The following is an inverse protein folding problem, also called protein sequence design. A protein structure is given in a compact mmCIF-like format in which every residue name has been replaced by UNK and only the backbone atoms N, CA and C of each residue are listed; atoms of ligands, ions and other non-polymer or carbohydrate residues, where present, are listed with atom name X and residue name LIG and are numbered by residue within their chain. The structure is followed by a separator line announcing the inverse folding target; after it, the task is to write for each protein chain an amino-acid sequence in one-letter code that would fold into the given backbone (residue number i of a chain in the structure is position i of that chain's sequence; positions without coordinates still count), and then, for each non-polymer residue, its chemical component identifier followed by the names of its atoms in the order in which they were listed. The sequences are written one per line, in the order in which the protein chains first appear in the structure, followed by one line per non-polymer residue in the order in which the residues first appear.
data_IF_760945396870
#
_entry.id   IF_760945396870
#
_cell.length_a   1.000
_cell.length_b   1.000
_cell.length_c   1.000
_cell.angle_alpha   90.00
_cell.angle_beta   90.00
_cell.angle_gamma   90.00
#
_symmetry.space_group_name_H-M   'P 1'
#
loop_
_entity.id
_entity.type
_entity.pdbx_description
1 polymer ?
#
# COMPACT_ATOMS: atom_id res chain seq x y z
N UNK A 1 7.90 -39.04 -24.09
CA UNK A 1 8.69 -38.64 -22.90
C UNK A 1 8.90 -36.85 -22.58
N UNK A 2 8.09 -36.10 -22.29
CA UNK A 2 8.01 -34.69 -22.44
C UNK A 2 8.52 -34.23 -20.79
N UNK A 3 9.73 -33.88 -20.43
CA UNK A 3 9.74 -33.76 -19.43
C UNK A 3 9.08 -32.21 -18.62
N UNK A 4 7.87 -32.11 -18.00
CA UNK A 4 8.54 -30.32 -17.67
C UNK A 4 9.35 -30.18 -16.95
N UNK A 5 9.79 -28.94 -16.99
CA UNK A 5 10.70 -28.74 -15.73
C UNK A 5 9.82 -27.47 -14.51
N UNK A 6 9.31 -27.95 -13.73
CA UNK A 6 9.05 -27.25 -12.94
C UNK A 6 10.15 -26.45 -11.86
N UNK A 7 9.97 -25.54 -12.42
CA UNK A 7 11.13 -24.26 -11.99
C UNK A 7 10.26 -23.85 -10.57
N UNK A 8 10.72 -24.71 -9.43
CA UNK A 8 10.86 -23.93 -8.25
C UNK A 8 10.76 -22.83 -7.74
N UNK A 9 10.20 -22.22 -7.87
CA UNK A 9 10.87 -20.25 -7.13
C UNK A 9 10.55 -20.44 -5.86
N UNK A 10 11.63 -20.52 -5.20
CA UNK A 10 12.30 -20.71 -3.87
C UNK A 10 11.99 -18.83 -3.37
N UNK A 11 10.84 -18.80 -2.95
CA UNK A 11 10.60 -17.78 -1.98
C UNK A 11 11.28 -17.77 -1.17
N UNK A 12 12.14 -16.54 -0.40
CA UNK A 12 12.56 -16.33 0.82
C UNK A 12 11.47 -16.13 1.95
N UNK A 13 11.89 -16.99 2.92
CA UNK A 13 10.86 -16.48 3.80
C UNK A 13 11.01 -15.77 4.41
N UNK A 14 9.99 -14.68 4.39
CA UNK A 14 9.78 -13.97 5.10
C UNK A 14 9.07 -14.41 6.29
N UNK A 15 9.64 -14.24 7.38
CA UNK A 15 8.96 -14.80 8.61
C UNK A 15 8.58 -13.03 9.58
N UNK A 16 7.35 -13.33 9.39
CA UNK A 16 6.38 -12.23 9.94
C UNK A 16 6.92 -12.26 11.18
N UNK A 17 7.23 -11.69 12.12
CA UNK A 17 6.95 -11.67 13.53
C UNK A 17 5.76 -11.38 13.88
N UNK A 18 4.85 -11.62 14.01
CA UNK A 18 3.27 -11.72 14.73
C UNK A 18 3.32 -11.24 16.11
N UNK A 19 3.51 -10.00 16.15
CA UNK A 19 3.42 -9.82 18.14
C UNK A 19 1.65 -9.32 18.23
N UNK A 20 1.65 -9.24 19.58
CA UNK A 20 -0.13 -9.01 20.20
C UNK A 20 0.01 -7.48 20.23
N UNK A 21 -0.45 -6.62 20.12
CA UNK A 21 -0.50 -5.11 19.92
C UNK A 21 -1.59 -4.43 20.77
N UNK A 22 -1.13 -3.26 20.84
CA UNK A 22 -1.35 -2.19 22.43
C UNK A 22 -2.69 -1.08 22.02
N UNK A 23 -3.69 -0.91 22.87
CA UNK A 23 -4.77 -0.30 22.57
C UNK A 23 -4.82 1.18 22.40
N UNK A 24 -5.00 2.38 22.15
CA UNK A 24 -6.19 3.15 22.20
C UNK A 24 -6.23 4.11 21.08
N UNK A 25 -7.49 5.36 21.79
CA UNK A 25 -8.25 6.14 21.38
C UNK A 25 -8.05 7.34 20.75
N UNK A 26 -8.09 7.84 19.47
CA UNK A 26 -8.25 9.32 19.49
C UNK A 26 -9.76 9.87 18.92
N UNK A 27 -10.23 10.69 19.41
CA UNK A 27 -11.66 11.52 18.86
C UNK A 27 -10.92 13.16 18.28
N UNK A 28 -11.44 13.25 17.42
CA UNK A 28 -11.13 14.47 16.27
C UNK A 28 -12.39 15.16 16.50
N UNK A 29 -12.70 16.30 16.82
CA UNK A 29 -13.48 17.09 16.71
C UNK A 29 -13.25 18.83 15.59
N UNK A 30 -14.38 18.68 14.75
CA UNK A 30 -14.23 19.70 13.64
C UNK A 30 -14.15 20.54 14.00
N UNK A 31 -13.90 21.79 14.09
CA UNK A 31 -13.94 23.06 14.05
C UNK A 31 -13.54 23.99 11.98
N UNK A 32 -14.31 24.13 11.95
CA UNK A 32 -14.49 25.44 10.41
C UNK A 32 -14.23 26.83 10.70
N UNK A 33 -12.75 27.59 10.35
CA UNK A 33 -12.67 29.12 10.46
C UNK A 33 -12.24 29.52 8.40
N UNK A 34 -13.38 30.73 8.39
CA UNK A 34 -12.98 31.62 6.85
C UNK A 34 -11.65 32.31 7.45
N UNK A 35 -11.13 32.45 5.86
CA UNK A 35 -10.31 33.31 5.74
C UNK A 35 -10.65 33.52 4.45
N UNK A 36 -10.41 35.18 3.93
CA UNK A 36 -10.68 36.06 2.62
C UNK A 36 -10.21 35.64 1.78
N UNK A 37 -10.74 35.91 0.55
CA UNK A 37 -10.01 35.68 -0.86
C UNK A 37 -8.85 35.40 -0.83
N UNK A 38 -8.29 33.87 -1.08
CA UNK A 38 -7.50 33.04 -1.31
C UNK A 38 -8.54 31.59 -1.80
N UNK A 39 -8.39 30.98 -3.25
CA UNK A 39 -9.00 29.67 -2.76
C UNK A 39 -9.23 29.07 -1.77
N UNK A 40 -10.26 28.74 -1.04
CA UNK A 40 -10.96 28.56 -0.54
C UNK A 40 -10.69 26.36 -0.56
N UNK A 41 -9.81 26.36 0.16
CA UNK A 41 -9.46 24.44 0.25
C UNK A 41 -9.92 24.12 0.83
N UNK A 42 -11.07 23.57 0.50
CA UNK A 42 -12.17 22.74 1.62
C UNK A 42 -11.29 22.42 2.39
N UNK A 43 -12.24 21.44 3.31
CA UNK A 43 -11.27 20.55 4.63
C UNK A 43 -10.77 19.67 4.09
N UNK A 44 -9.79 19.13 4.32
CA UNK A 44 -9.43 17.22 3.42
C UNK A 44 -10.50 16.15 4.04
N UNK A 45 -11.03 15.33 3.14
CA UNK A 45 -11.74 14.67 3.27
C UNK A 45 -11.09 13.68 4.04
N UNK A 46 -11.35 13.05 5.51
CA UNK A 46 -10.77 11.91 6.23
C UNK A 46 -12.39 10.85 6.90
N UNK A 47 -12.00 9.64 6.51
CA UNK A 47 -13.46 9.13 6.55
C UNK A 47 -13.21 8.68 7.94
N UNK A 48 -14.52 8.42 8.80
CA UNK A 48 -14.30 7.83 10.17
C UNK A 48 -13.80 6.63 10.34
N UNK A 49 -14.25 5.63 8.96
CA UNK A 49 -13.19 4.66 8.74
C UNK A 49 -13.05 4.30 7.27
N UNK A 50 -11.33 3.93 6.84
CA UNK A 50 -11.05 3.88 6.01
C UNK A 50 -11.25 2.19 6.07
N UNK A 51 -12.13 2.19 4.63
CA UNK A 51 -12.17 1.24 4.46
C UNK A 51 -11.61 1.06 2.70
N UNK A 52 -10.44 0.36 2.21
CA UNK A 52 -9.71 0.57 1.07
C UNK A 52 -8.98 -0.22 0.28
N UNK A 53 -8.17 -0.43 -0.44
CA UNK A 53 -7.94 -1.09 -1.89
C UNK A 53 -6.58 0.07 -1.81
N UNK A 54 -5.28 -1.51 -2.28
CA UNK A 54 -4.35 -0.48 -2.63
C UNK A 54 -4.46 -1.06 -4.56
N UNK A 55 -3.69 0.02 -5.24
CA UNK A 55 -3.49 0.27 -6.68
C UNK A 55 -2.36 -1.10 -6.94
N UNK A 56 -2.32 -1.77 -6.31
CA UNK A 56 -0.96 -2.54 -6.54
C UNK A 56 -0.84 -2.88 -8.19
N UNK A 57 0.85 -2.96 -8.92
CA UNK A 57 0.67 -2.67 -9.97
C UNK A 57 0.84 -1.97 -10.84
N UNK A 58 -0.03 -0.92 -10.31
CA UNK A 58 -0.38 0.56 -10.99
C UNK A 58 1.21 1.26 -11.36
N UNK A 59 1.58 1.92 -10.40
CA UNK A 59 2.83 2.64 -10.95
C UNK A 59 4.00 1.88 -10.26
N UNK A 60 3.90 0.52 -9.46
CA UNK A 60 5.11 0.25 -9.41
C UNK A 60 4.59 -1.46 -9.76
N UNK A 61 5.21 -2.10 -10.70
CA UNK A 61 4.70 -3.32 -11.22
C UNK A 61 5.42 -4.73 -10.60
N UNK A 62 4.40 -5.08 -10.02
CA UNK A 62 4.91 -6.41 -9.52
C UNK A 62 4.25 -7.36 -10.74
N UNK A 63 5.50 -8.27 -11.42
CA UNK A 63 5.10 -9.32 -12.96
C UNK A 63 3.99 -10.43 -11.97
N UNK A 64 3.80 -10.38 -10.98
CA UNK A 64 3.09 -11.98 -10.93
C UNK A 64 1.55 -11.77 -10.29
N UNK A 65 1.12 -10.35 -10.32
CA UNK A 65 0.28 -9.91 -10.37
C UNK A 65 -0.57 -9.78 -11.87
N UNK A 66 0.14 -9.15 -12.62
CA UNK A 66 -0.42 -9.18 -13.91
C UNK A 66 0.04 -10.03 -15.10
N UNK A 67 -0.21 -11.38 -14.30
CA UNK A 67 -0.68 -12.75 -15.55
C UNK A 67 0.29 -12.15 -16.95
N UNK A 68 -1.06 -12.25 -18.11
CA UNK A 68 -0.66 -11.90 -19.37
C UNK A 68 -0.08 -10.81 -20.06
N UNK A 69 -0.70 -9.45 -19.06
CA UNK A 69 -0.23 -8.28 -18.87
C UNK A 69 1.38 -8.05 -19.35
N UNK A 70 1.79 -8.31 -18.08
CA UNK A 70 3.10 -8.50 -18.33
C UNK A 70 3.70 -8.83 -20.05
N UNK A 71 3.35 -9.97 -20.22
CA UNK A 71 3.89 -9.98 -21.45
C UNK A 71 3.66 -9.41 -22.70
N UNK A 72 2.61 -8.59 -22.60
CA UNK A 72 2.23 -8.60 -23.61
C UNK A 72 2.66 -6.37 -23.67
N UNK A 73 3.28 -6.38 -22.38
CA UNK A 73 4.19 -4.88 -22.76
C UNK A 73 5.85 -5.32 -23.09
N UNK A 74 5.68 -6.73 -23.21
CA UNK A 74 6.63 -7.09 -23.74
C UNK A 74 7.92 -7.30 -22.93
N UNK A 75 7.95 -6.78 -21.51
CA UNK A 75 8.68 -7.47 -20.60
C UNK A 75 8.63 -8.96 -20.12
N UNK A 76 7.65 -10.07 -20.41
CA UNK A 76 7.46 -11.27 -19.96
C UNK A 76 8.32 -11.99 -18.81
N UNK A 77 9.36 -12.00 -19.26
CA UNK A 77 10.82 -13.03 -18.16
C UNK A 77 11.43 -11.57 -17.57
N UNK A 78 11.21 -10.29 -17.20
CA UNK A 78 11.80 -9.41 -16.36
C UNK A 78 10.98 -9.67 -14.59
N UNK A 79 11.95 -9.51 -13.98
CA UNK A 79 11.50 -9.51 -12.49
C UNK A 79 10.88 -8.12 -11.89
N UNK A 80 11.27 -6.95 -12.99
CA UNK A 80 10.95 -5.60 -11.99
C UNK A 80 10.76 -4.86 -13.50
N UNK A 81 10.31 -3.40 -12.97
CA UNK A 81 10.01 -2.20 -14.06
C UNK A 81 12.03 -2.09 -14.28
N UNK A 82 12.43 -1.75 -13.35
CA UNK A 82 14.32 -1.88 -13.66
C UNK A 82 14.54 -2.34 -14.99
N UNK A 83 14.51 -3.50 -14.92
CA UNK A 83 14.95 -4.64 -15.72
C UNK A 83 13.91 -4.43 -17.36
N UNK A 84 12.62 -4.29 -16.98
CA UNK A 84 11.79 -4.02 -18.09
C UNK A 84 12.54 -3.10 -19.22
N UNK A 85 12.50 -1.54 -18.35
CA UNK A 85 13.72 -0.57 -18.86
C UNK A 85 14.89 -0.96 -19.63
N UNK A 86 15.50 -1.55 -18.86
CA UNK A 86 16.42 -2.26 -19.92
C UNK A 86 16.46 -2.82 -21.02
N UNK A 87 15.35 -3.85 -20.91
CA UNK A 87 15.02 -4.60 -22.01
C UNK A 87 14.42 -4.28 -22.89
N UNK A 88 13.36 -3.04 -22.69
CA UNK A 88 13.05 -2.58 -24.26
C UNK A 88 13.87 -1.23 -24.36
N UNK A 89 14.93 -0.67 -24.15
CA UNK A 89 14.96 0.44 -23.50
C UNK A 89 13.59 1.45 -23.42
N UNK A 90 14.87 3.09 -23.14
CA UNK A 90 13.89 3.79 -22.35
C UNK A 90 12.54 4.51 -23.13
N UNK A 91 12.59 4.74 -24.66
CA UNK A 91 11.42 5.09 -25.04
C UNK A 91 10.80 4.02 -25.56
N UNK A 92 11.15 2.71 -25.30
CA UNK A 92 10.22 1.24 -25.76
C UNK A 92 9.47 1.29 -24.69
N UNK A 93 9.97 1.29 -23.15
CA UNK A 93 9.10 1.11 -21.78
C UNK A 93 8.72 2.50 -21.39
N UNK A 94 8.76 3.90 -21.82
CA UNK A 94 7.86 4.57 -21.52
C UNK A 94 6.87 4.77 -22.28
N UNK A 95 6.72 3.94 -23.31
CA UNK A 95 5.42 4.00 -24.73
C UNK A 95 4.57 2.55 -23.74
N UNK A 96 5.49 1.54 -23.34
CA UNK A 96 4.73 0.41 -22.75
C UNK A 96 4.12 0.77 -21.43
N UNK A 97 4.50 1.74 -20.96
CA UNK A 97 4.18 2.01 -19.20
C UNK A 97 3.39 3.49 -19.36
N UNK A 98 2.92 4.06 -20.19
CA UNK A 98 1.78 4.74 -20.53
C UNK A 98 0.39 4.12 -21.15
N UNK A 99 0.70 2.95 -22.21
CA UNK A 99 -0.86 2.59 -22.30
C UNK A 99 -0.76 1.76 -20.66
N UNK A 100 0.05 0.78 -20.09
CA UNK A 100 -0.19 0.30 -18.86
C UNK A 100 -0.91 1.23 -18.13
N UNK A 101 -0.38 2.41 -17.66
CA UNK A 101 -0.85 3.55 -17.15
C UNK A 101 -2.23 3.82 -17.57
N UNK A 102 -2.85 3.72 -18.61
CA UNK A 102 -3.82 4.23 -19.47
C UNK A 102 -4.90 3.01 -19.18
N UNK A 103 -4.68 1.78 -18.99
CA UNK A 103 -5.42 0.43 -18.55
C UNK A 103 -5.81 0.19 -17.56
N UNK A 104 -4.44 -0.15 -16.63
CA UNK A 104 -4.47 -0.67 -15.41
C UNK A 104 -5.69 -0.17 -14.45
N UNK A 105 -6.10 1.07 -14.28
CA UNK A 105 -6.78 1.32 -13.37
C UNK A 105 -7.66 2.09 -14.29
N UNK A 106 -8.50 2.18 -14.27
CA UNK A 106 -9.10 3.29 -14.91
C UNK A 106 -10.61 4.36 -13.94
N UNK A 107 -10.89 5.49 -14.62
CA UNK A 107 -12.04 6.33 -14.05
C UNK A 107 -13.12 5.07 -13.72
N UNK A 108 -13.86 3.96 -14.53
CA UNK A 108 -14.93 3.31 -14.17
C UNK A 108 -14.15 2.46 -12.92
N UNK A 109 -13.42 1.90 -12.54
CA UNK A 109 -12.47 0.71 -11.42
C UNK A 109 -12.95 1.96 -10.06
N UNK A 110 -12.92 3.08 -10.46
CA UNK A 110 -12.91 3.84 -9.11
C UNK A 110 -14.60 4.35 -8.71
N UNK A 111 -15.44 4.23 -9.93
CA UNK A 111 -16.69 4.01 -9.64
C UNK A 111 -16.81 2.87 -8.96
N UNK A 112 -16.33 1.65 -9.84
CA UNK A 112 -17.22 0.30 -9.06
C UNK A 112 -16.38 0.17 -7.78
N UNK A 113 -15.27 0.78 -7.20
CA UNK A 113 -14.92 0.73 -5.78
C UNK A 113 -15.58 1.48 -5.11
N UNK A 114 -16.19 2.57 -4.93
CA UNK A 114 -17.69 2.92 -5.02
C UNK A 114 -18.87 2.48 -4.75
N UNK A 115 -19.18 1.36 -5.83
CA UNK A 115 -20.10 0.81 -5.85
C UNK A 115 -20.02 -0.28 -4.89
N UNK A 116 -18.87 -0.97 -4.53
CA UNK A 116 -18.46 -1.71 -3.56
C UNK A 116 -18.26 -1.17 -2.14
N UNK A 117 -18.38 -0.60 -1.47
CA UNK A 117 -18.15 0.48 -0.35
C UNK A 117 -17.01 0.84 0.17
N UNK A 118 -15.97 1.06 -1.10
CA UNK A 118 -14.81 1.37 -0.93
C UNK A 118 -14.72 3.02 -1.26
N UNK A 119 -13.81 3.79 0.10
CA UNK A 119 -13.40 5.02 0.40
C UNK A 119 -12.44 5.26 0.49
N UNK A 120 -11.66 4.44 0.24
CA UNK A 120 -9.90 4.37 0.18
C UNK A 120 -9.10 4.14 -1.20
N UNK A 121 -8.10 5.03 -0.99
CA UNK A 121 -7.16 3.85 -2.21
C UNK A 121 -5.60 4.21 -1.26
N UNK A 122 -4.69 3.32 -1.30
CA UNK A 122 -3.17 3.32 -1.19
C UNK A 122 -3.16 3.48 -2.47
N UNK A 123 -1.74 4.28 -2.83
CA UNK A 123 -1.55 4.36 -3.88
C UNK A 123 0.04 4.18 -3.73
N UNK A 124 0.86 3.13 -4.14
CA UNK A 124 2.07 2.47 -4.29
C UNK A 124 2.79 3.54 -5.33
N UNK A 125 3.77 4.49 -5.32
CA UNK A 125 4.72 4.78 -6.23
C UNK A 125 6.30 4.25 -5.76
N UNK A 126 7.10 5.02 -6.85
CA UNK A 126 8.35 4.72 -6.65
C UNK A 126 8.89 6.40 -6.95
N UNK A 127 10.45 6.62 -6.15
CA UNK A 127 10.67 7.86 -5.87
C UNK A 127 10.95 8.62 -7.93
N UNK A 128 10.86 7.86 -8.52
CA UNK A 128 11.10 8.18 -9.99
C UNK A 128 9.69 8.67 -10.37
N UNK A 129 9.07 8.96 -9.64
CA UNK A 129 7.69 9.42 -10.16
C UNK A 129 8.32 11.08 -10.17
N UNK A 130 9.59 11.65 -9.56
CA UNK A 130 10.21 12.48 -9.64
C UNK A 130 11.42 12.74 -10.49
N UNK A 131 11.43 12.35 -11.61
CA UNK A 131 12.19 12.34 -13.14
C UNK A 131 13.60 12.73 -12.24
N UNK A 132 13.44 14.21 -11.83
CA UNK A 132 14.94 14.18 -11.43
C UNK A 132 15.55 14.18 -10.32
N UNK A 133 15.30 12.81 -9.62
CA UNK A 133 15.76 11.99 -8.95
C UNK A 133 16.57 11.30 -9.17
N UNK A 134 16.33 10.52 -10.64
CA UNK A 134 16.57 9.31 -10.85
C UNK A 134 18.23 9.72 -11.67
N UNK A 135 19.50 8.51 -10.92
CA UNK A 135 20.29 8.95 -11.62
C UNK A 135 20.41 8.28 -13.09
N UNK A 136 21.79 8.97 -13.43
CA UNK A 136 21.75 7.82 -14.67
C UNK A 136 22.23 7.13 -14.96
N UNK A 137 22.70 5.43 -13.98
CA UNK A 137 22.61 4.55 -13.67
C UNK A 137 21.37 3.97 -13.59
N UNK A 138 20.35 4.78 -13.40
CA UNK A 138 18.91 4.24 -13.09
C UNK A 138 17.90 3.89 -14.25
N UNK A 139 17.16 2.96 -14.15
CA UNK A 139 16.26 2.89 -15.38
C UNK A 139 14.92 2.16 -14.81
N UNK A 140 14.50 3.71 -15.18
CA UNK A 140 12.49 3.27 -14.32
C UNK A 140 11.76 4.16 -15.81
N UNK A 141 10.52 3.82 -16.02
CA UNK A 141 9.66 4.38 -16.86
C UNK A 141 9.25 5.88 -16.38
N UNK A 142 9.22 6.61 -17.35
CA UNK A 142 9.00 7.66 -17.25
C UNK A 142 7.58 8.76 -17.46
N UNK A 143 7.03 9.56 -17.18
CA UNK A 143 5.88 10.31 -17.47
C UNK A 143 4.77 10.08 -16.39
N UNK A 144 5.14 9.06 -15.30
CA UNK A 144 4.15 8.68 -14.58
C UNK A 144 3.25 9.46 -13.54
N UNK A 145 4.06 10.74 -13.23
CA UNK A 145 3.42 11.54 -12.79
C UNK A 145 1.96 12.45 -13.21
N UNK A 146 2.04 12.52 -14.43
CA UNK A 146 0.80 13.06 -14.93
C UNK A 146 -0.32 11.90 -14.78
N UNK A 147 -0.18 10.74 -15.10
CA UNK A 147 -0.98 9.82 -14.79
C UNK A 147 -1.46 9.61 -12.91
N UNK A 148 -0.56 10.31 -12.18
CA UNK A 148 -0.42 10.07 -10.73
C UNK A 148 -1.45 11.25 -10.44
N UNK A 149 -1.36 12.68 -11.69
CA UNK A 149 -2.21 13.58 -11.01
C UNK A 149 -3.69 13.26 -11.19
N UNK A 150 -4.12 12.66 -12.54
CA UNK A 150 -5.09 11.66 -13.21
C UNK A 150 -5.93 11.25 -12.60
N UNK A 151 -5.50 10.05 -11.61
CA UNK A 151 -6.02 9.51 -10.35
C UNK A 151 -6.86 10.46 -9.30
N UNK A 152 -5.41 10.77 -8.90
CA UNK A 152 -5.78 11.94 -8.03
C UNK A 152 -7.09 12.64 -8.21
N UNK A 153 -7.41 13.28 -9.09
CA UNK A 153 -8.30 13.78 -9.64
C UNK A 153 -9.93 12.66 -10.00
N UNK A 154 -9.43 11.55 -10.13
CA UNK A 154 -10.56 10.91 -10.21
C UNK A 154 -11.21 10.64 -9.06
N UNK A 155 -10.02 10.38 -7.53
CA UNK A 155 -10.10 10.06 -6.35
C UNK A 155 -11.09 11.29 -5.67
N UNK A 156 -10.16 12.63 -5.93
CA UNK A 156 -10.64 13.58 -5.38
C UNK A 156 -12.47 13.87 -5.79
N UNK A 157 -12.71 13.61 -7.38
CA UNK A 157 -13.91 13.77 -7.87
C UNK A 157 -15.17 12.89 -7.01
N UNK A 158 -15.07 11.80 -6.51
CA UNK A 158 -15.34 10.98 -5.73
C UNK A 158 -15.43 11.13 -4.41
N UNK A 159 -14.43 11.97 -3.90
CA UNK A 159 -14.45 12.17 -2.21
C UNK A 159 -13.82 10.93 -1.95
N UNK A 160 -12.47 9.69 -2.36
CA UNK A 160 -12.08 9.42 -2.16
C UNK A 160 -10.79 9.26 -1.47
N UNK A 161 -10.67 9.02 -0.05
CA UNK A 161 -9.77 9.19 0.42
C UNK A 161 -8.47 8.72 -0.34
N UNK A 162 -6.98 9.71 -0.33
CA UNK A 162 -5.96 8.54 -0.86
C UNK A 162 -5.06 8.55 0.32
N UNK A 163 -3.91 7.66 0.40
CA UNK A 163 -2.99 7.43 0.90
C UNK A 163 -1.82 7.58 -0.14
N UNK A 164 -1.11 8.04 -0.12
CA UNK A 164 0.30 8.38 -0.74
C UNK A 164 1.36 7.49 -0.48
N UNK A 165 1.79 6.58 -1.09
CA UNK A 165 2.66 5.50 -0.78
C UNK A 165 4.07 5.75 -1.27
N UNK A 166 5.46 6.02 -0.86
CA UNK A 166 6.66 6.01 -1.10
C UNK A 166 6.95 4.28 -0.91
N UNK A 167 6.66 3.36 -1.49
CA UNK A 167 6.36 2.12 -1.89
C UNK A 167 7.91 1.54 -2.22
N UNK A 168 8.43 2.37 -3.56
CA UNK A 168 10.32 1.79 -3.97
C UNK A 168 10.94 3.35 -3.66
N UNK A 169 12.32 2.59 -2.77
CA UNK A 169 12.82 3.79 -2.14
C UNK A 169 14.07 3.99 -3.09
N UNK A 170 14.99 5.20 -3.56
CA UNK A 170 15.99 5.09 -3.89
C UNK A 170 16.85 4.05 -3.75
N UNK A 171 17.62 3.06 -4.97
CA UNK A 171 18.55 1.98 -4.51
C UNK A 171 17.97 0.92 -3.57
N UNK A 172 16.49 0.81 -3.96
CA UNK A 172 15.63 -0.52 -3.27
C UNK A 172 16.01 -0.48 -1.70
N UNK A 173 14.83 -0.53 -0.68
CA UNK A 173 14.99 -0.63 0.49
C UNK A 173 15.03 -2.51 1.19
N UNK A 174 15.06 -3.08 0.17
CA UNK A 174 14.94 -4.19 0.17
C UNK A 174 15.12 -5.26 -0.83
N UNK A 175 16.00 -6.44 -0.68
CA UNK A 175 16.53 -7.59 -1.55
C UNK A 175 15.18 -8.25 -2.76
N UNK A 176 15.79 -8.73 -3.11
CA UNK A 176 14.67 -9.58 -4.33
C UNK A 176 12.66 -9.44 -4.69
N UNK A 177 12.41 -8.16 -4.57
CA UNK A 177 11.44 -7.13 -3.91
C UNK A 177 10.97 -6.80 -5.64
N UNK A 178 10.16 -7.33 -6.14
CA UNK A 178 9.75 -6.66 -7.59
C UNK A 178 9.03 -4.95 -6.60
N UNK A 179 8.50 -4.54 -5.86
CA UNK A 179 7.14 -4.27 -4.82
C UNK A 179 8.57 -2.58 -5.01
N UNK A 180 10.19 -3.07 -4.87
CA UNK A 180 10.98 -1.83 -4.81
C UNK A 180 11.15 -1.58 -6.42
N UNK A 181 10.45 -2.20 -7.12
CA UNK A 181 10.94 -1.12 -8.32
C UNK A 181 12.30 -1.65 -9.22
N UNK A 182 12.91 -2.50 -8.69
CA UNK A 182 14.33 -2.92 -8.67
C UNK A 182 14.09 -4.02 -8.38
N UNK A 183 14.00 -4.97 -8.73
CA UNK A 183 14.85 -6.32 -8.17
C UNK A 183 16.26 -6.68 -7.77
N UNK A 184 16.53 -6.21 -6.90
CA UNK A 184 18.34 -5.65 -6.44
C UNK A 184 18.88 -7.07 -5.54
N UNK A 185 19.39 -7.20 -5.73
CA UNK A 185 20.99 -8.08 -5.00
C UNK A 185 21.01 -7.27 -3.73
N UNK A 186 21.41 -6.13 -3.85
CA UNK A 186 21.80 -5.32 -2.57
C UNK A 186 20.22 -4.65 -2.27
N UNK A 187 20.25 -4.02 -1.11
CA UNK A 187 19.56 -2.75 -0.05
C UNK A 187 20.41 -1.78 0.14
N UNK A 188 20.25 -1.34 -1.11
CA UNK A 188 21.11 0.13 -0.81
C UNK A 188 20.42 1.47 -0.48
N UNK A 189 19.37 1.58 0.19
CA UNK A 189 18.84 2.31 0.12
C UNK A 189 19.50 3.02 1.79
N UNK A 190 19.54 2.32 2.76
CA UNK A 190 20.16 2.72 3.74
C UNK A 190 21.49 3.30 4.07
N UNK A 191 21.51 4.83 3.29
CA UNK A 191 22.58 5.57 3.33
C UNK A 191 22.11 6.74 3.22
N UNK A 192 23.16 7.71 3.92
CA UNK A 192 22.93 9.35 3.75
C UNK A 192 22.77 9.81 2.28
N UNK A 193 22.94 9.71 1.36
CA UNK A 193 22.45 9.77 -0.07
C UNK A 193 21.24 9.62 -0.81
N UNK A 194 20.94 8.56 0.19
CA UNK A 194 19.87 8.18 -0.57
C UNK A 194 18.40 8.09 0.42
N UNK A 195 18.71 8.75 1.99
CA UNK A 195 17.71 9.06 2.33
C UNK A 195 17.52 10.95 1.85
N UNK A 196 18.46 11.80 1.35
CA UNK A 196 18.60 12.99 1.35
C UNK A 196 17.78 12.76 -0.24
N UNK A 197 17.42 11.69 -1.20
CA UNK A 197 16.70 11.68 -2.31
C UNK A 197 15.48 11.47 -2.12
N UNK A 198 15.11 10.41 -1.03
CA UNK A 198 13.60 9.98 -0.40
C UNK A 198 12.90 11.48 0.57
N UNK A 199 13.88 12.39 1.07
CA UNK A 199 13.14 13.27 1.69
C UNK A 199 12.77 14.18 0.82
N UNK A 200 13.63 14.49 -0.48
CA UNK A 200 13.37 15.35 -1.89
C UNK A 200 12.24 14.75 -2.58
N UNK A 201 11.81 13.66 -2.34
CA UNK A 201 10.89 12.77 -2.92
C UNK A 201 9.60 13.87 -2.23
N UNK A 202 9.44 12.88 -1.22
CA UNK A 202 8.49 13.32 0.18
C UNK A 202 8.03 15.20 0.27
N UNK A 203 9.18 15.78 0.19
CA UNK A 203 9.01 17.38 -0.20
C UNK A 203 8.35 17.88 -1.39
N UNK A 204 9.03 17.11 -2.36
CA UNK A 204 7.92 17.63 -3.58
C UNK A 204 6.38 17.15 -3.64
N UNK A 205 6.74 15.69 -3.57
CA UNK A 205 5.02 15.10 -3.17
C UNK A 205 3.86 16.00 -2.09
N UNK A 206 4.64 16.40 -1.13
CA UNK A 206 3.99 17.21 0.42
C UNK A 206 4.00 18.60 -0.51
N UNK A 207 4.39 19.11 -1.23
CA UNK A 207 4.19 20.06 -1.83
C UNK A 207 2.96 20.34 -2.83
N UNK A 208 3.26 19.42 -3.76
CA UNK A 208 2.08 18.79 -4.98
C UNK A 208 1.13 19.04 -4.40
N UNK A 209 1.03 17.86 -3.54
CA UNK A 209 -0.40 17.43 -2.45
C UNK A 209 -1.85 18.99 -1.83
N UNK A 210 -0.53 19.15 -1.58
CA UNK A 210 -1.01 20.90 -1.14
C UNK A 210 -1.23 22.37 -1.91
N UNK A 211 -1.08 22.37 -3.51
CA UNK A 211 -0.94 23.14 -4.34
C UNK A 211 -1.77 22.88 -5.55
N UNK A 212 -1.78 21.59 -5.84
CA UNK A 212 -2.85 21.12 -6.64
C UNK A 212 -4.42 20.89 -6.60
N UNK A 213 -4.98 20.95 -7.32
CA UNK A 213 -6.57 20.38 -6.58
C UNK A 213 -7.05 18.95 -6.74
N UNK A 214 -6.17 18.29 -7.74
CA UNK A 214 -6.48 17.34 -7.66
C UNK A 214 -6.40 15.97 -6.25
N UNK A 215 -5.48 16.80 -5.83
CA UNK A 215 -5.31 15.50 -4.41
C UNK A 215 -5.63 16.44 -3.24
N UNK A 216 -6.88 17.22 -3.29
CA UNK A 216 -7.31 17.66 -2.56
C UNK A 216 -8.17 16.61 -1.09
N UNK A 217 -8.50 15.26 -1.62
CA UNK A 217 -8.58 14.18 -1.08
C UNK A 217 -7.74 13.46 -0.41
N UNK A 218 -6.39 13.58 -0.74
CA UNK A 218 -5.22 13.01 0.10
C UNK A 218 -5.04 13.50 0.87
N UNK A 219 -4.93 12.58 2.19
CA UNK A 219 -4.93 12.71 3.77
C UNK A 219 -4.18 12.34 3.89
N UNK A 220 -3.07 11.11 3.73
CA UNK A 220 -2.24 10.65 4.21
C UNK A 220 -0.82 10.16 3.43
N UNK A 221 0.12 10.44 3.70
CA UNK A 221 1.52 9.82 2.74
C UNK A 221 2.10 9.25 3.66
N UNK A 222 2.75 8.25 3.19
CA UNK A 222 3.58 6.72 3.83
C UNK A 222 4.78 7.07 3.68
N UNK A 223 6.33 7.39 4.73
CA UNK A 223 7.43 7.79 4.14
C UNK A 223 8.04 6.74 3.46
N UNK A 224 7.96 5.24 3.53
CA UNK A 224 8.59 4.47 3.12
C UNK A 224 7.81 2.80 3.83
N UNK A 225 7.59 1.94 2.80
CA UNK A 225 6.66 0.60 2.70
C UNK A 225 8.37 -0.17 2.79
N UNK A 226 7.72 -1.51 3.69
CA UNK A 226 8.47 -2.56 3.80
C UNK A 226 10.07 -2.62 3.95
N UNK A 227 10.46 -1.64 5.13
CA UNK A 227 11.78 -1.56 4.82
C UNK A 227 12.31 -2.80 5.24
N UNK A 228 13.66 -3.42 5.13
CA UNK A 228 14.46 -4.26 6.11
C UNK A 228 14.37 -4.03 7.00
N UNK A 229 14.10 -5.36 8.03
CA UNK A 229 14.01 -5.46 9.18
C UNK A 229 15.26 -4.73 10.17
N UNK A 230 16.57 -4.80 9.95
CA UNK A 230 17.60 -4.97 10.52
C UNK A 230 18.48 -3.79 9.83
N UNK A 231 18.16 -2.87 10.45
CA UNK A 231 18.94 -1.05 9.86
C UNK A 231 18.93 -0.46 10.74
N UNK A 232 19.76 -0.48 11.54
CA UNK A 232 20.09 0.77 12.90
C UNK A 232 19.51 2.15 12.36
N UNK A 233 19.60 2.48 11.65
CA UNK A 233 19.73 3.94 11.04
C UNK A 233 18.39 4.54 10.66
N UNK A 234 17.25 2.80 9.99
CA UNK A 234 16.06 3.90 9.73
C UNK A 234 15.33 4.67 11.05
N UNK A 235 15.15 4.17 11.92
CA UNK A 235 14.81 4.95 13.30
C UNK A 235 14.98 5.98 13.31
N UNK A 236 16.45 6.21 13.76
CA UNK A 236 16.63 7.33 14.50
C UNK A 236 17.18 8.29 13.23
N UNK A 237 17.70 7.94 12.32
CA UNK A 237 17.97 9.06 10.99
C UNK A 237 16.67 9.09 10.03
N UNK A 238 15.88 8.33 9.53
CA UNK A 238 15.50 8.08 8.52
C UNK A 238 13.98 9.09 8.62
N UNK A 239 13.27 8.00 9.92
CA UNK A 239 12.38 8.15 9.95
C UNK A 239 12.09 9.44 10.20
N UNK A 240 13.09 9.95 11.55
CA UNK A 240 12.86 11.44 12.32
C UNK A 240 13.07 12.24 11.42
N UNK A 241 13.84 12.51 10.68
CA UNK A 241 14.35 13.40 9.56
C UNK A 241 12.86 13.34 8.07
N UNK A 242 12.86 11.91 8.13
CA UNK A 242 10.98 12.04 7.11
C UNK A 242 9.91 12.95 7.80
N UNK A 243 9.80 13.02 8.71
CA UNK A 243 8.77 13.67 9.84
C UNK A 243 9.06 14.68 9.27
N UNK A 244 10.06 15.96 9.39
CA UNK A 244 10.88 17.35 9.93
C UNK A 244 10.54 17.77 8.31
N UNK A 245 10.97 17.12 7.44
CA UNK A 245 10.82 17.64 6.27
C UNK A 245 9.21 17.72 5.76
N UNK A 246 8.83 16.85 5.64
CA UNK A 246 7.36 16.86 5.44
C UNK A 246 6.50 18.41 6.33
N UNK A 247 6.44 18.50 7.74
CA UNK A 247 6.21 19.17 8.22
C UNK A 247 6.66 20.67 8.05
N UNK A 248 8.39 21.11 8.00
CA UNK A 248 8.87 21.76 7.27
C UNK A 248 8.15 22.77 6.38
N UNK A 249 7.95 21.29 4.69
CA UNK A 249 6.97 21.61 3.38
C UNK A 249 5.93 22.39 3.85
N UNK A 250 4.80 22.07 4.81
CA UNK A 250 3.98 22.30 5.04
C UNK A 250 3.70 23.75 6.29
N UNK A 251 4.82 23.68 6.81
CA UNK A 251 5.12 25.06 7.52
C UNK A 251 5.27 26.57 6.41
N UNK A 252 6.63 26.15 5.78
CA UNK A 252 6.65 26.96 4.56
C UNK A 252 5.06 27.30 3.52
N UNK A 253 4.52 26.26 3.40
CA UNK A 253 2.84 26.57 2.07
C UNK A 253 2.23 27.53 3.18
N UNK A 254 2.41 27.55 4.84
CA UNK A 254 1.73 28.24 5.44
C UNK A 254 -0.05 27.24 5.57
N UNK A 255 0.16 25.58 5.51
CA UNK A 255 -0.79 24.49 5.60
C UNK A 255 -1.27 24.92 7.27
N UNK A 256 -2.66 25.00 7.63
CA UNK A 256 -2.84 24.89 8.28
C UNK A 256 -3.50 23.81 9.43
N UNK A 257 -3.05 23.65 10.70
CA UNK A 257 -2.93 22.20 11.50
C UNK A 257 -4.49 21.59 10.95
N UNK A 258 -5.47 21.64 10.60
CA UNK A 258 -6.43 20.77 10.18
C UNK A 258 -6.53 20.23 9.12
N UNK A 259 -5.35 20.60 8.11
CA UNK A 259 -4.96 20.61 6.41
C UNK A 259 -4.16 19.55 6.59
N UNK A 260 -3.21 19.22 7.28
CA UNK A 260 -2.02 18.91 7.79
C UNK A 260 -2.09 17.53 6.87
N UNK A 261 -0.95 16.85 6.55
CA UNK A 261 -1.10 15.48 6.36
C UNK A 261 -1.13 14.21 7.58
N UNK A 262 -1.69 13.32 7.60
CA UNK A 262 -1.24 12.08 8.64
C UNK A 262 -0.18 11.82 7.87
N UNK A 263 1.24 11.22 8.77
CA UNK A 263 2.43 10.94 8.04
C UNK A 263 2.47 9.39 8.56
N UNK A 264 2.46 8.41 7.97
CA UNK A 264 2.55 6.99 8.02
C UNK A 264 3.80 6.13 7.82
N UNK A 265 3.98 5.75 8.94
CA UNK A 265 5.78 5.05 9.33
C UNK A 265 4.85 3.27 9.23
N UNK A 266 5.79 2.27 9.05
CA UNK A 266 5.75 1.13 9.20
C UNK A 266 5.60 0.92 11.04
N UNK A 267 4.60 -0.01 11.26
CA UNK A 267 4.35 -0.14 12.89
C UNK A 267 5.69 -1.24 13.19
N UNK A 268 5.53 -1.15 14.59
CA UNK A 268 6.70 -2.11 15.02
C UNK A 268 6.64 -3.49 14.93
N UNK A 269 5.64 -3.84 14.27
CA UNK A 269 5.15 -5.38 14.23
C UNK A 269 5.66 -5.89 12.83
N UNK A 270 6.09 -4.72 12.22
CA UNK A 270 6.98 -5.43 10.70
C UNK A 270 8.25 -5.61 11.22
N UNK A 271 8.85 -5.56 12.18
CA UNK A 271 10.19 -5.58 12.79
C UNK A 271 11.31 -5.34 12.44
N UNK A 272 11.23 -3.64 11.79
CA UNK A 272 12.37 -2.91 11.46
C UNK A 272 12.65 -1.61 12.31
N UNK A 273 12.17 -1.92 14.06
CA UNK A 273 12.51 -1.07 14.82
C UNK A 273 11.12 -0.41 15.26
N UNK A 274 11.04 0.22 16.45
CA UNK A 274 9.87 1.05 17.02
C UNK A 274 9.54 2.23 16.42
N UNK A 275 9.23 2.55 15.60
CA UNK A 275 9.11 4.23 15.26
C UNK A 275 9.00 5.15 16.23
N UNK A 276 8.13 4.92 17.18
CA UNK A 276 7.56 5.96 18.40
C UNK A 276 8.48 6.20 19.00
N UNK A 277 10.06 5.53 18.82
CA UNK A 277 11.39 6.76 19.77
C UNK A 277 11.55 7.49 19.05
N UNK A 278 11.17 7.39 17.82
CA UNK A 278 11.46 9.18 17.74
C UNK A 278 10.72 9.93 16.85
N UNK A 279 8.91 9.30 17.43
CA UNK A 279 7.49 10.47 17.19
C UNK A 279 7.24 10.49 17.97
N UNK A 280 7.06 10.31 19.42
CA UNK A 280 7.03 11.12 20.63
C UNK A 280 6.53 11.99 20.52
N UNK A 281 5.46 12.39 21.08
CA UNK A 281 4.87 14.30 20.99
C UNK A 281 4.31 14.16 19.76
N UNK A 282 4.59 13.53 18.64
CA UNK A 282 4.34 13.85 17.28
C UNK A 282 3.15 13.72 17.29
N UNK A 283 2.65 14.77 15.98
CA UNK A 283 1.00 14.75 16.01
C UNK A 283 0.52 14.35 13.95
N UNK A 284 -0.92 14.09 14.34
CA UNK A 284 -0.70 13.60 12.72
C UNK A 284 -0.02 12.52 11.88
N UNK A 285 -0.08 11.80 12.79
CA UNK A 285 1.13 10.42 12.91
C UNK A 285 0.39 9.30 12.70
N UNK A 286 0.46 8.00 12.03
CA UNK A 286 -0.20 7.12 11.99
C UNK A 286 1.12 5.34 11.41
N UNK A 287 0.44 4.28 12.13
CA UNK A 287 1.21 3.28 11.57
C UNK A 287 0.57 2.06 10.84
N UNK A 288 1.60 1.60 10.28
CA UNK A 288 0.86 0.91 9.22
C UNK A 288 1.32 -0.61 9.70
N UNK A 289 0.81 -1.50 9.47
CA UNK A 289 0.37 -2.55 9.84
C UNK A 289 0.20 -3.80 8.42
N UNK A 290 0.54 -4.73 8.25
CA UNK A 290 0.42 -5.63 7.31
C UNK A 290 0.26 -7.13 8.03
N UNK A 291 -1.06 -7.00 7.25
CA UNK A 291 -1.45 -8.61 7.96
C UNK A 291 -1.95 -9.73 6.99
N UNK A 292 -0.72 -10.30 6.78
CA UNK A 292 -0.44 -11.53 5.82
C UNK A 292 -0.53 -12.59 6.39
N UNK A 293 -1.72 -13.39 7.11
CA UNK A 293 -1.51 -14.62 7.87
C UNK A 293 -0.60 -15.78 7.03
N UNK A 294 -0.94 -15.69 5.22
CA UNK A 294 -0.01 -16.15 4.73
C UNK A 294 1.30 -16.76 5.60
N UNK A 295 1.91 -15.77 5.65
CA UNK A 295 3.29 -15.86 6.45
C UNK A 295 3.23 -15.78 8.40
N UNK A 296 2.21 -16.28 8.45
CA UNK A 296 2.17 -15.81 10.26
C UNK A 296 2.66 -17.13 10.77
N UNK A 297 3.08 -17.40 11.62
CA UNK A 297 3.63 -18.26 12.37
C UNK A 297 2.19 -19.10 13.61
N UNK A 298 1.19 -19.40 12.64
CA UNK A 298 0.13 -19.78 13.67
C UNK A 298 -0.01 -21.32 13.03
N UNK A 299 -1.15 -22.07 13.90
CA UNK A 299 -1.79 -23.31 13.00
C UNK A 299 -2.09 -22.83 11.84
N UNK A 300 -2.04 -23.50 10.74
CA UNK A 300 -2.66 -23.05 9.40
C UNK A 300 -3.78 -24.17 8.57
N UNK A 301 -4.61 -24.77 10.01
CA UNK A 301 -5.95 -24.91 9.91
C UNK A 301 -7.39 -23.67 9.50
N UNK A 302 -7.89 -24.22 8.77
CA UNK A 302 -9.31 -23.19 8.71
C UNK A 302 -9.50 -22.60 10.05
N UNK A 303 -10.66 -23.47 10.83
CA UNK A 303 -10.78 -22.82 12.14
C UNK A 303 -9.31 -21.95 12.82
N UNK A 304 -8.06 -21.94 12.75
CA UNK A 304 -6.97 -21.00 13.09
C UNK A 304 -6.93 -20.05 12.66
N UNK A 305 -7.47 -19.83 11.22
CA UNK A 305 -6.98 -18.75 10.37
C UNK A 305 -8.33 -17.56 10.80
N UNK A 306 -9.88 -18.37 10.93
CA UNK A 306 -10.34 -17.09 12.14
C UNK A 306 -10.24 -16.73 13.16
N UNK A 307 -10.22 -17.75 13.86
CA UNK A 307 -9.73 -17.48 15.28
C UNK A 307 -8.88 -16.33 15.49
N UNK A 308 -7.70 -16.75 14.35
CA UNK A 308 -6.75 -16.22 15.24
C UNK A 308 -7.06 -14.28 14.36
N UNK A 309 -7.70 -14.04 13.60
CA UNK A 309 -8.47 -12.68 12.58
C UNK A 309 -9.06 -12.53 13.66
N UNK A 310 -9.99 -13.33 14.73
CA UNK A 310 -11.23 -12.53 15.14
C UNK A 310 -10.58 -11.93 16.89
N UNK A 311 -8.89 -12.89 17.35
CA UNK A 311 -8.25 -12.72 18.15
C UNK A 311 -7.26 -11.34 18.10
N UNK A 312 -7.40 -10.86 16.96
CA UNK A 312 -6.77 -9.77 16.53
C UNK A 312 -6.75 -8.48 17.59
N UNK A 313 -5.86 -8.27 18.68
CA UNK A 313 -5.77 -7.47 19.51
C UNK A 313 -5.16 -5.85 18.84
N UNK A 314 -5.49 -6.09 17.55
CA UNK A 314 -4.51 -4.95 16.11
C UNK A 314 -4.45 -3.50 17.22
N UNK A 315 -3.43 -3.07 17.59
CA UNK A 315 -3.46 -1.55 17.98
C UNK A 315 -2.74 -1.57 19.32
N UNK A 316 -2.57 -2.70 20.02
CA UNK A 316 -2.11 -2.83 21.51
C UNK A 316 -2.74 -1.98 22.55
N UNK A 317 -1.91 -1.58 23.70
CA UNK A 317 -2.73 -0.74 24.61
C UNK A 317 -2.16 0.69 24.90
N UNK A 318 -1.25 1.10 24.13
CA UNK A 318 -1.21 2.50 23.62
C UNK A 318 -1.24 3.74 23.21
N UNK A 319 -2.98 3.24 22.50
CA UNK A 319 -3.76 4.28 21.29
C UNK A 319 -2.93 4.37 20.34
N UNK A 320 -2.30 3.70 19.89
CA UNK A 320 -1.48 3.95 18.52
C UNK A 320 -2.67 4.28 17.38
N UNK A 321 -2.52 5.07 16.28
CA UNK A 321 -3.36 5.18 15.46
C UNK A 321 -3.11 4.12 14.34
N UNK A 322 -3.68 2.41 14.20
CA UNK A 322 -2.94 2.15 13.19
C UNK A 322 -3.92 1.80 12.09
N UNK A 323 -3.36 1.54 10.91
CA UNK A 323 -3.86 1.38 9.65
C UNK A 323 -3.63 -0.29 9.07
N UNK A 324 -4.04 -1.01 8.91
CA UNK A 324 -3.74 -2.44 8.28
C UNK A 324 -3.42 -1.50 6.77
N UNK A 325 -2.53 -1.01 6.51
CA UNK A 325 -2.30 -1.39 4.87
C UNK A 325 -2.05 -1.89 3.99
N UNK A 326 -1.60 -3.25 4.64
CA UNK A 326 -1.82 -4.62 3.20
C UNK A 326 -2.47 -5.44 3.92
N UNK A 327 -3.15 -6.10 3.01
CA UNK A 327 -3.73 -8.34 3.87
C UNK A 327 -4.64 -7.91 2.34
N UNK A 328 -4.88 -9.68 2.26
CA UNK A 328 -5.15 -10.57 1.64
C UNK A 328 -6.07 -12.21 2.43
N UNK A 329 -6.83 -12.54 1.10
CA UNK A 329 -7.46 -13.66 1.69
C UNK A 329 -6.53 -15.13 1.04
N UNK A 330 -4.99 -14.60 1.10
CA UNK A 330 -4.12 -15.47 1.04
C UNK A 330 -3.56 -16.50 1.91
N UNK A 331 -3.51 -17.70 2.14
CA UNK A 331 -3.14 -18.57 2.66
C UNK A 331 -1.90 -19.49 2.52
N UNK A 332 -1.42 -19.93 3.69
CA UNK A 332 -0.13 -20.38 3.42
C UNK A 332 0.54 -21.38 2.37
N UNK A 333 1.57 -20.78 1.72
CA UNK A 333 2.18 -21.32 0.77
C UNK A 333 2.36 -22.72 0.34
N UNK A 334 2.42 -23.59 1.86
CA UNK A 334 2.08 -25.34 1.25
C UNK A 334 0.62 -25.48 1.13
N UNK A 335 -0.73 -24.95 1.51
CA UNK A 335 -1.63 -24.97 1.43
C UNK A 335 -2.66 -24.15 0.46
N UNK A 336 -1.78 -23.40 -0.36
CA UNK A 336 -2.50 -22.41 -1.36
C UNK A 336 -2.87 -23.22 -2.91
N UNK A 337 -1.64 -24.31 -2.66
CA UNK A 337 -2.22 -25.39 -4.12
C UNK A 337 -2.86 -26.47 -3.90
N UNK A 338 -3.60 -27.01 -2.70
CA UNK A 338 -3.64 -27.87 -2.33
C UNK A 338 -5.30 -27.89 -2.39
N UNK A 339 -6.22 -29.00 -2.74
CA UNK A 339 -7.12 -29.15 -3.35
C UNK A 339 -7.95 -28.68 -1.78
N UNK A 340 -7.59 -28.85 -0.44
CA UNK A 340 -8.46 -28.26 0.16
C UNK A 340 -8.90 -26.66 0.69
N UNK A 341 -8.13 -25.99 -0.11
CA UNK A 341 -7.34 -24.58 -0.01
C UNK A 341 -8.32 -24.09 -1.18
N UNK A 342 -8.27 -24.75 -2.36
CA UNK A 342 -8.77 -24.08 -3.58
C UNK A 342 -9.87 -22.88 -3.85
N UNK A 343 -9.95 -21.92 -4.15
CA UNK A 343 -10.29 -20.73 -4.18
C UNK A 343 -12.11 -21.04 -4.50
N UNK A 344 -12.00 -21.48 -5.92
CA UNK A 344 -13.64 -21.95 -5.87
C UNK A 344 -14.31 -22.99 -5.36
N UNK A 345 -13.68 -24.08 -4.54
CA UNK A 345 -14.53 -24.46 -3.47
C UNK A 345 -15.01 -24.30 -2.35
N UNK A 346 -13.81 -23.33 -1.75
CA UNK A 346 -13.80 -22.64 -0.40
C UNK A 346 -14.32 -21.36 0.11
N UNK A 347 -15.37 -20.71 -1.27
CA UNK A 347 -15.79 -19.40 -1.21
C UNK A 347 -16.41 -19.03 0.42
N UNK A 348 -17.60 -20.11 0.86
CA UNK A 348 -18.01 -19.48 2.39
C UNK A 348 -17.15 -19.69 3.13
N UNK A 349 -16.06 -20.36 3.18
CA UNK A 349 -15.26 -20.91 3.77
C UNK A 349 -14.16 -19.31 3.89
N UNK A 350 -13.80 -18.42 2.71
CA UNK A 350 -13.24 -17.56 2.35
C UNK A 350 -13.86 -15.89 3.08
N UNK A 351 -15.33 -16.35 2.44
CA UNK A 351 -16.29 -15.66 3.06
C UNK A 351 -16.33 -15.15 4.17
N UNK A 352 -16.31 -16.00 4.89
CA UNK A 352 -16.07 -15.46 6.37
C UNK A 352 -14.89 -15.21 7.18
N UNK A 353 -13.60 -15.37 6.62
CA UNK A 353 -12.57 -15.32 6.81
C UNK A 353 -12.29 -13.34 6.42
N UNK A 354 -12.83 -13.26 5.39
CA UNK A 354 -12.61 -11.84 4.85
C UNK A 354 -13.48 -10.90 6.25
N UNK A 355 -14.70 -11.98 6.51
CA UNK A 355 -15.88 -10.97 7.61
C UNK A 355 -14.76 -10.54 8.85
N UNK A 356 -14.38 -12.35 9.60
CA UNK A 356 -13.64 -11.82 10.34
C UNK A 356 -12.05 -10.91 10.42
N UNK A 357 -11.40 -10.78 9.10
CA UNK A 357 -10.26 -9.96 9.40
C UNK A 357 -10.73 -8.83 9.29
N UNK A 358 -12.15 -7.88 8.48
CA UNK A 358 -12.42 -6.65 8.83
C UNK A 358 -13.10 -6.15 9.89
N UNK A 359 -13.85 -6.82 10.60
CA UNK A 359 -14.19 -7.11 12.01
C UNK A 359 -12.90 -6.87 12.78
N UNK A 360 -12.04 -7.34 12.76
CA UNK A 360 -10.54 -6.95 13.46
C UNK A 360 -9.99 -5.97 13.41
N UNK A 361 -9.94 -5.08 12.24
CA UNK A 361 -8.86 -3.94 11.33
C UNK A 361 -9.70 -2.85 11.59
N UNK A 362 -11.12 -2.90 11.63
CA UNK A 362 -11.99 -2.10 11.69
C UNK A 362 -11.94 -1.70 13.52
N UNK A 363 -11.26 -2.37 14.16
CA UNK A 363 -10.70 -1.44 15.46
C UNK A 363 -10.16 -0.46 15.56
N UNK A 364 -9.13 -0.49 14.83
CA UNK A 364 -8.01 0.77 14.57
C UNK A 364 -8.59 1.68 13.38
N UNK A 365 -7.94 2.44 12.63
CA UNK A 365 -8.61 3.51 11.71
C UNK A 365 -9.00 3.13 10.35
N UNK A 366 -8.56 1.23 10.34
CA UNK A 366 -9.28 0.87 8.79
C UNK A 366 -8.62 0.29 8.52
N UNK A 367 -8.10 -0.22 6.81
CA UNK A 367 -7.69 -1.42 6.12
C UNK A 367 -7.64 -0.78 4.67
N UNK A 368 -6.26 -1.72 4.14
CA UNK A 368 -6.28 -1.01 2.58
C UNK A 368 -6.24 -2.49 2.16
N UNK A 369 -7.07 -3.46 1.24
CA UNK A 369 -6.91 -4.66 0.72
C UNK A 369 -5.58 -4.84 -0.46
N UNK A 370 -4.79 -5.66 -0.18
CA UNK A 370 -3.63 -6.26 -0.95
C UNK A 370 -4.28 -7.00 -2.64
N UNK A 371 -5.26 -6.42 -3.08
CA UNK A 371 -4.67 -5.47 -4.18
C UNK A 371 -6.52 -5.10 -4.61
N UNK A 372 -6.11 -4.03 -5.60
CA UNK A 372 -7.57 -3.76 -6.24
C UNK A 372 -8.26 -5.39 -7.55
N UNK A 373 -7.12 -5.00 -7.65
CA UNK A 373 -7.33 -6.66 -9.21
C UNK A 373 -5.98 -7.18 -9.17
N UNK A 374 -5.67 -8.42 -10.13
CA UNK A 374 -5.28 -9.28 -10.16
C UNK A 374 -5.53 -9.95 -11.24
N UNK A 375 -4.53 -10.15 -12.37
CA UNK A 375 -4.59 -11.21 -13.40
C UNK A 375 -3.89 -13.10 -13.18
N UNK A 376 -4.92 -13.33 -11.78
CA UNK A 376 -4.27 -14.48 -11.70
C UNK A 376 -5.62 -15.91 -11.63
N UNK A 377 -6.02 -15.64 -13.37
CA UNK A 377 -7.24 -16.51 -13.39
C UNK A 377 -8.43 -16.44 -12.59
N UNK A 378 -8.68 -17.71 -12.25
CA UNK A 378 -9.75 -17.66 -11.11
C UNK A 378 -9.59 -17.98 -9.65
N UNK A 379 -8.41 -17.68 -9.26
CA UNK A 379 -7.51 -17.17 -8.31
C UNK A 379 -7.61 -16.07 -7.28
N UNK A 380 -8.92 -15.72 -6.64
CA UNK A 380 -9.56 -14.30 -5.88
C UNK A 380 -8.41 -14.15 -5.31
N UNK A 381 -7.88 -14.01 -4.27
CA UNK A 381 -7.49 -14.26 -3.19
C UNK A 381 -6.49 -12.90 -2.98
N UNK A 382 -6.09 -12.36 -4.05
CA UNK A 382 -5.06 -11.74 -3.86
C UNK A 382 -6.16 -10.34 -4.86
N UNK A 383 -7.16 -10.33 -4.95
CA UNK A 383 -7.98 -9.40 -5.69
C UNK A 383 -9.15 -8.55 -5.07
N UNK A 384 -9.50 -7.46 -4.31
CA UNK A 384 -10.52 -6.97 -4.25
C UNK A 384 -11.90 -7.35 -5.10
N UNK A 385 -11.52 -6.97 -6.25
CA UNK A 385 -12.63 -7.10 -7.33
C UNK A 385 -12.75 -8.29 -7.30
N UNK A 386 -11.68 -9.12 -7.79
CA UNK A 386 -12.12 -10.63 -8.47
C UNK A 386 -12.53 -11.27 -7.21
N UNK A 387 -12.70 -11.17 -6.13
CA UNK A 387 -13.05 -11.59 -5.04
C UNK A 387 -14.92 -11.21 -4.81
N UNK A 388 -14.87 -9.93 -5.10
CA UNK A 388 -16.42 -9.80 -4.98
C UNK A 388 -16.84 -10.24 -6.28
N UNK A 389 -16.50 -10.16 -7.48
CA UNK A 389 -17.16 -10.75 -8.60
C UNK A 389 -16.94 -12.41 -9.06
N UNK A 390 -16.34 -13.21 -7.58
CA UNK A 390 -16.54 -14.23 -7.09
C UNK A 390 -17.90 -14.30 -6.24
N UNK A 391 -18.21 -13.65 -6.03
CA UNK A 391 -19.22 -13.60 -4.45
C UNK A 391 -18.73 -14.66 -3.39
N UNK A 392 -17.66 -13.84 -3.23
CA UNK A 392 -16.53 -13.92 -1.95
C UNK A 392 -16.61 -12.68 -0.73
N UNK A 393 -16.32 -11.57 -1.42
CA UNK A 393 -16.39 -10.51 -0.86
C UNK A 393 -17.36 -9.82 -0.69
N UNK A 394 -18.75 -9.63 -0.01
CA UNK A 394 -20.14 -9.11 -0.44
C UNK A 394 -20.09 -6.83 -0.88
N UNK A 395 -20.99 -7.14 -1.14
CA UNK A 395 -20.74 -5.86 -2.16
C UNK A 395 -20.83 -4.47 -1.20
N UNK A 396 -20.84 -4.78 0.36
CA UNK A 396 -20.91 -3.65 1.12
C UNK A 396 -19.80 -4.05 2.03
N UNK A 397 -19.07 -3.72 2.86
CA UNK A 397 -18.18 -4.10 3.51
C UNK A 397 -19.02 -4.31 5.41
N UNK A 398 -19.78 -3.38 5.47
CA UNK A 398 -21.07 -3.23 6.53
C UNK A 398 -21.18 -4.62 6.61
N UNK A 399 -21.38 -5.81 5.69
CA UNK A 399 -21.70 -7.00 5.70
C UNK A 399 -21.00 -8.01 6.67
N UNK A 400 -20.13 -7.58 7.00
CA UNK A 400 -18.74 -8.00 7.71
C UNK A 400 -19.39 -8.66 8.98
N UNK A 401 -20.09 -7.68 9.64
CA UNK A 401 -20.10 -8.13 11.30
C UNK A 401 -21.37 -9.40 11.31
N UNK A 402 -21.78 -9.96 10.47
CA UNK A 402 -22.43 -10.86 9.75
C UNK A 402 -22.38 -12.13 9.60
N UNK A 403 -21.06 -12.23 8.90
CA UNK A 403 -19.88 -13.54 8.21
C UNK A 403 -19.17 -13.98 9.26
N UNK A 404 -18.66 -13.47 10.09
CA UNK A 404 -18.17 -14.33 10.96
C UNK A 404 -18.45 -14.35 12.65
N UNK A 405 -18.20 -15.07 13.92
CA UNK A 405 -18.87 -15.08 14.69
C UNK A 405 -17.33 -14.35 15.38
N UNK A 406 -16.84 -13.18 15.82
CA UNK A 406 -16.06 -13.12 16.67
C UNK A 406 -16.42 -12.92 18.44
#
# INVERSE_FOLDING_TARGET
MRGSILSLLTFGSAVSAWLPAERGFFKSEARSLSIGQGRSITKRFNPDKIRGVNLGSLFIVEPWMMGQAWNDMGCGDQKSEFDCVLKLGQDGADAAFKQHWDTWITEEDLDKMKEYGINAIRVPVGYWMVEELVDQSEHFPRGGLEYLDRLAGWAASRNMYMNLDLHGAPYSQEIHQPFTGQYSEEAGFYQTSQYERAYTFLQKMTERIHTTDAYRTTGMIEVLNEPQRTHDSLIPEYYATAYGKIRETEANLGVSDDKKLTIQFMAESWGAGNPRQVLEGKTDVAFDDHRYLKWANIDQSKPSYIATSCGDTFGGNDNSPIVVGEWSLAVADNNEQTPEWEPQGNKDWYKQWWGAQVQAYEKGLGWFFWSWKVQLGDDYRWGYRNAVEAGVIPLSPDEAAGLAKC
#
